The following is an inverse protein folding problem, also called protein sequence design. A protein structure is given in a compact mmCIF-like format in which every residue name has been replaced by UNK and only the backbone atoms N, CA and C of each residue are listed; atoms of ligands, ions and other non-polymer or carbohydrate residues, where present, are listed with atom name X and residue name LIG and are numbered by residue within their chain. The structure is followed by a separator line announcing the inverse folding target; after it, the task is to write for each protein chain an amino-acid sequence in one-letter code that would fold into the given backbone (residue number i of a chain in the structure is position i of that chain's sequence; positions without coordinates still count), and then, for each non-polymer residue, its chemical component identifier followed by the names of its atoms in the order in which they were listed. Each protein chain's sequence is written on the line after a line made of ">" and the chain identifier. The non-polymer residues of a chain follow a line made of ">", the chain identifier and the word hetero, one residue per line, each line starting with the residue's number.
data_IF_982383988304
#
_entry.id   IF_982383988304
#
_cell.length_a   1.000
_cell.length_b   1.000
_cell.length_c   1.000
_cell.angle_alpha   90.00
_cell.angle_beta   90.00
_cell.angle_gamma   90.00
#
_symmetry.space_group_name_H-M   'P 1'
#
loop_
_entity.id
_entity.type
_entity.pdbx_description
1 polymer ?
#
# COMPACT_ATOMS: atom_id res chain seq x y z
N UNK A 1 14.26 -7.01 -11.49
CA UNK A 1 13.58 -5.58 -11.56
C UNK A 1 12.09 -5.83 -11.10
N UNK A 2 11.37 -4.83 -10.55
CA UNK A 2 9.69 -5.38 -10.88
C UNK A 2 9.58 -4.80 -12.26
N UNK A 3 8.93 -5.68 -12.81
CA UNK A 3 8.32 -5.44 -14.08
C UNK A 3 7.09 -5.28 -14.32
N UNK A 4 5.86 -5.45 -13.11
CA UNK A 4 4.58 -5.56 -13.09
C UNK A 4 4.71 -5.41 -11.42
N UNK A 5 3.39 -4.32 -11.22
CA UNK A 5 2.39 -4.77 -10.25
C UNK A 5 0.88 -4.90 -10.50
N UNK A 6 0.24 -5.10 -9.42
CA UNK A 6 -1.09 -5.47 -9.40
C UNK A 6 -1.47 -4.85 -7.88
N UNK A 7 -2.06 -3.80 -7.44
CA UNK A 7 -2.83 -3.64 -6.29
C UNK A 7 -4.54 -3.27 -6.54
N UNK A 8 -4.67 -4.39 -5.71
CA UNK A 8 -6.04 -4.54 -5.08
C UNK A 8 -6.76 -4.15 -3.75
N UNK A 9 -7.66 -3.29 -3.72
CA UNK A 9 -8.52 -3.03 -2.69
C UNK A 9 -7.50 -2.66 -1.47
N UNK A 10 -6.72 -1.96 -1.64
CA UNK A 10 -5.48 -1.56 -0.78
C UNK A 10 -5.67 0.19 -0.52
N UNK A 11 -5.72 0.58 0.61
CA UNK A 11 -6.28 2.07 1.27
C UNK A 11 -7.51 2.06 0.28
N UNK A 12 -6.92 4.10 -0.34
CA UNK A 12 -7.71 4.35 -1.29
C UNK A 12 -7.72 3.73 -2.78
N UNK A 13 -7.33 2.79 -3.00
CA UNK A 13 -6.74 2.19 -4.45
C UNK A 13 -7.52 1.00 -4.54
N UNK A 14 -8.97 1.11 -4.94
CA UNK A 14 -9.65 -0.13 -5.67
C UNK A 14 -9.24 -1.68 -6.30
N UNK A 15 -8.40 -0.53 -7.44
CA UNK A 15 -8.45 -1.43 -8.60
C UNK A 15 -6.69 -0.08 -9.02
N UNK A 16 -5.59 -0.90 -9.36
CA UNK A 16 -4.57 -0.68 -10.27
C UNK A 16 -3.98 -1.81 -10.69
N UNK A 17 -3.58 -1.67 -12.15
CA UNK A 17 -2.44 -2.33 -12.63
C UNK A 17 -1.25 -1.76 -13.03
N UNK A 18 -0.21 -1.81 -13.14
CA UNK A 18 1.25 -0.54 -13.47
C UNK A 18 1.93 -1.58 -14.52
N UNK A 19 2.13 -1.74 -15.30
CA UNK A 19 2.78 -2.23 -16.55
C UNK A 19 4.06 -1.88 -16.86
N UNK A 20 4.85 -2.19 -17.39
CA UNK A 20 6.35 -2.06 -17.65
C UNK A 20 6.62 -1.33 -17.11
N UNK A 21 7.10 -1.52 -16.22
CA UNK A 21 8.28 -0.41 -14.79
C UNK A 21 9.69 -0.58 -15.86
N UNK A 22 9.85 1.15 -16.19
CA UNK A 22 11.09 1.76 -16.57
C UNK A 22 12.00 1.86 -15.73
N UNK A 23 13.20 1.72 -15.94
CA UNK A 23 14.22 2.28 -14.71
C UNK A 23 14.41 3.53 -13.97
N UNK A 24 13.97 4.08 -14.47
CA UNK A 24 12.78 5.74 -13.72
C UNK A 24 11.19 5.60 -14.49
N UNK A 25 10.64 5.88 -13.26
CA UNK A 25 9.36 5.98 -13.49
C UNK A 25 8.61 7.11 -12.82
N UNK A 26 7.64 7.77 -13.26
CA UNK A 26 6.91 9.72 -12.94
C UNK A 26 6.01 9.18 -12.59
N UNK A 27 5.53 9.08 -11.18
CA UNK A 27 4.27 9.32 -11.09
C UNK A 27 3.95 10.78 -10.59
N UNK A 28 2.91 11.13 -11.26
CA UNK A 28 2.35 12.26 -11.49
C UNK A 28 0.47 12.40 -10.98
N UNK A 29 -0.14 13.92 -10.72
CA UNK A 29 -1.54 13.76 -10.21
C UNK A 29 -2.29 14.58 -9.52
N UNK A 30 -3.37 14.99 -8.99
CA UNK A 30 -3.37 15.44 -7.89
C UNK A 30 -2.72 14.91 -6.36
N UNK A 31 -3.15 15.67 -5.38
CA UNK A 31 -2.12 15.48 -4.16
C UNK A 31 -3.53 14.66 -3.69
N UNK A 32 -3.23 13.33 -3.01
CA UNK A 32 -4.28 12.66 -2.46
C UNK A 32 -4.57 11.48 -2.83
N UNK A 33 -4.54 11.02 -4.32
CA UNK A 33 -4.93 10.77 -5.62
C UNK A 33 -4.31 9.06 -5.52
N UNK A 34 -3.59 8.78 -4.68
CA UNK A 34 -2.86 7.27 -4.42
C UNK A 34 -1.57 7.11 -4.99
N UNK A 35 -0.89 8.15 -5.70
CA UNK A 35 0.68 8.04 -5.91
C UNK A 35 1.29 7.26 -4.49
N UNK A 36 1.25 8.30 -3.48
CA UNK A 36 2.37 7.76 -2.27
C UNK A 36 1.73 6.22 -1.92
N UNK A 37 0.22 6.29 -1.99
CA UNK A 37 0.05 4.66 -1.75
C UNK A 37 0.84 3.94 -2.64
N UNK A 38 0.73 3.75 -3.77
CA UNK A 38 1.79 3.02 -4.81
C UNK A 38 2.93 2.41 -4.15
N UNK A 39 3.96 4.06 -3.99
CA UNK A 39 5.13 3.93 -3.26
C UNK A 39 5.06 3.29 -1.73
N UNK A 40 4.32 2.88 -1.09
CA UNK A 40 4.03 2.09 -0.17
C UNK A 40 3.49 0.94 -0.12
N UNK A 41 2.89 0.69 -1.33
CA UNK A 41 2.82 -1.23 -1.75
C UNK A 41 4.31 -1.79 -2.45
N UNK A 42 4.49 -0.57 -3.22
CA UNK A 42 6.40 -1.43 -3.22
C UNK A 42 7.21 -1.89 -2.44
N UNK A 43 7.19 -0.65 -1.37
CA UNK A 43 8.00 -1.32 -0.01
C UNK A 43 7.80 -2.08 0.68
N UNK A 44 6.18 -2.39 0.68
CA UNK A 44 5.48 -3.73 1.58
C UNK A 44 5.84 -4.78 0.49
N UNK A 45 6.15 -4.63 -0.58
CA UNK A 45 6.59 -5.96 -1.96
C UNK A 45 8.32 -6.32 -1.41
N UNK A 46 8.85 -5.51 -1.10
CA UNK A 46 9.99 -5.90 -0.99
C UNK A 46 10.57 -5.95 0.13
N UNK A 47 9.41 -6.76 0.94
CA UNK A 47 10.06 -7.32 2.00
C UNK A 47 8.33 -8.02 3.26
N UNK A 48 8.02 -8.65 2.56
CA UNK A 48 6.65 -9.14 2.65
C UNK A 48 6.87 -10.05 3.79
N UNK A 49 7.73 -10.56 4.09
CA UNK A 49 7.92 -11.15 5.52
C UNK A 49 7.80 -10.42 6.98
N UNK A 50 8.41 -9.28 6.54
CA UNK A 50 8.12 -8.15 7.59
C UNK A 50 7.09 -7.13 8.12
N UNK A 51 6.38 -8.11 8.70
CA UNK A 51 5.53 -7.06 9.40
C UNK A 51 5.33 -5.60 10.01
N UNK A 52 6.73 -5.45 10.26
CA UNK A 52 7.46 -3.91 10.83
C UNK A 52 7.36 -2.79 9.80
N UNK A 53 6.94 -3.32 7.93
CA UNK A 53 7.22 -2.84 7.18
C UNK A 53 5.49 -2.12 7.25
N UNK A 54 4.15 -2.83 7.54
CA UNK A 54 3.25 -2.57 7.75
C UNK A 54 3.00 -1.67 8.23
N UNK A 55 3.24 -1.86 9.58
CA UNK A 55 3.43 -0.55 10.59
C UNK A 55 4.11 0.56 10.42
N UNK A 56 5.73 0.66 9.42
CA UNK A 56 5.92 1.45 8.75
C UNK A 56 5.28 2.75 7.68
N UNK A 57 4.44 2.12 7.03
CA UNK A 57 3.85 2.97 6.25
C UNK A 57 2.49 3.55 7.16
N UNK A 58 2.11 3.51 8.13
CA UNK A 58 1.28 4.26 8.77
C UNK A 58 2.47 4.97 9.85
N UNK A 59 3.67 5.02 10.26
CA UNK A 59 4.28 6.16 10.81
C UNK A 59 4.84 6.91 9.79
N UNK A 60 4.99 6.71 8.72
CA UNK A 60 5.19 7.82 7.84
C UNK A 60 4.08 8.93 7.08
N UNK A 61 2.92 8.60 7.82
CA UNK A 61 2.07 8.91 8.16
C UNK A 61 1.41 10.12 9.21
N UNK A 62 2.05 9.94 9.55
CA UNK A 62 1.90 10.27 11.57
C UNK A 62 0.93 9.55 12.47
N UNK A 63 0.66 8.22 11.68
CA UNK A 63 -0.70 7.44 12.40
C UNK A 63 0.29 6.65 13.69
N UNK A 64 -0.21 6.80 14.56
CA UNK A 64 -0.16 6.28 15.92
C UNK A 64 -0.93 4.92 15.71
N UNK A 65 -0.49 3.70 15.39
CA UNK A 65 -1.54 2.34 15.45
C UNK A 65 -0.85 1.50 15.64
N UNK A 66 -1.45 1.08 17.06
CA UNK A 66 -0.95 -0.26 17.73
C UNK A 66 -1.75 -1.22 18.21
N UNK A 67 -3.11 -0.89 18.02
CA UNK A 67 -4.20 -2.20 18.34
C UNK A 67 -4.01 -3.48 16.53
N UNK A 68 -4.33 -4.24 16.61
CA UNK A 68 -4.79 -5.50 15.85
C UNK A 68 -5.77 -5.06 14.67
N UNK A 69 -6.82 -3.87 15.39
CA UNK A 69 -7.84 -3.79 14.58
C UNK A 69 -7.28 -2.67 13.36
N UNK A 70 -6.21 -2.07 13.69
CA UNK A 70 -5.77 -1.03 12.81
C UNK A 70 -5.33 -1.20 11.94
N UNK A 71 -5.14 -2.78 11.33
CA UNK A 71 -4.84 -2.94 9.84
C UNK A 71 -5.93 -3.12 9.00
N UNK A 72 -7.63 -2.81 9.49
CA UNK A 72 -8.57 -2.70 8.73
C UNK A 72 -8.50 -1.46 8.00
N UNK A 73 -7.68 -0.29 8.34
CA UNK A 73 -6.89 0.63 7.95
C UNK A 73 -6.42 0.15 6.57
N UNK A 74 -5.72 -0.74 6.44
CA UNK A 74 -4.86 -1.19 5.19
C UNK A 74 -5.45 -1.72 3.56
N UNK A 75 -6.83 -2.24 4.05
CA UNK A 75 -7.31 -3.21 2.97
C UNK A 75 -8.97 -2.63 2.55
N UNK A 76 -9.64 -2.47 2.09
CA UNK A 76 -11.28 -1.54 1.75
C UNK A 76 -11.70 -3.20 2.10
N UNK A 77 -12.66 -2.95 3.02
CA UNK A 77 -13.95 -4.06 3.61
C UNK A 77 -13.09 -5.19 4.32
N UNK A 78 -11.90 -5.11 5.19
CA UNK A 78 -11.34 -5.88 5.52
C UNK A 78 -12.30 -6.07 7.02
N UNK A 79 -12.65 -7.08 7.24
CA UNK A 79 -13.51 -7.71 8.28
C UNK A 79 -12.75 -8.58 8.67
N UNK A 80 -12.44 -8.72 10.09
CA UNK A 80 -11.66 -9.76 10.83
C UNK A 80 -12.67 -10.56 11.12
N UNK A 81 -14.04 -10.31 11.01
CA UNK A 81 -15.50 -11.23 11.75
C UNK A 81 -15.65 -12.24 10.70
N UNK A 82 -15.62 -12.07 9.59
CA UNK A 82 -15.68 -12.77 8.38
C UNK A 82 -15.19 -14.36 8.61
N UNK A 83 -16.24 -15.73 8.98
CA UNK A 83 -15.95 -16.44 8.97
C UNK A 83 -16.10 -17.72 7.55
#
# INVERSE_FOLDING_TARGET
>A
MIENINIQGFRGINSLSIENFGKINLLLGKNNCGKTTVLETLFLIIGVTNPVLSRNIHFFRDLILTQTDDFRFLFNKLDFNTK
#
